data_IF_845868276861
#
_entry.id   IF_845868276861
#
_cell.length_a   1.000
_cell.length_b   1.000
_cell.length_c   1.000
_cell.angle_alpha   90.00
_cell.angle_beta   90.00
_cell.angle_gamma   90.00
#
_symmetry.space_group_name_H-M   'P 1'
#
loop_
_entity.id
_entity.type
_entity.pdbx_description
1 polymer ?
#
# COMPACT_ATOMS: atom_id res chain seq x y z
N UNK A 1 24.46 4.66 -7.43
CA UNK A 1 23.02 4.99 -7.64
C UNK A 1 22.82 3.12 -7.91
N UNK A 2 21.44 3.43 -7.12
CA UNK A 2 21.00 1.45 -8.12
C UNK A 2 20.56 1.26 -9.23
N UNK A 3 21.21 -0.09 -9.70
CA UNK A 3 21.03 -0.18 -11.12
C UNK A 3 22.15 -0.05 -11.95
N UNK A 4 23.30 0.62 -11.40
CA UNK A 4 24.23 2.04 -12.20
C UNK A 4 25.58 0.82 -12.78
N UNK A 5 24.74 -0.77 -12.34
CA UNK A 5 26.12 -1.70 -12.78
C UNK A 5 25.43 -2.83 -13.45
N UNK A 6 24.05 -3.43 -13.16
CA UNK A 6 23.51 -4.51 -13.63
C UNK A 6 22.56 -4.78 -15.38
N UNK A 7 22.97 -3.47 -16.08
CA UNK A 7 22.30 -3.21 -17.13
C UNK A 7 21.10 -3.00 -17.45
N UNK A 8 20.51 -2.29 -18.78
CA UNK A 8 19.15 -1.75 -19.31
C UNK A 8 17.98 -2.24 -18.20
N UNK A 9 17.89 -4.01 -18.72
CA UNK A 9 16.77 -4.82 -17.90
C UNK A 9 16.59 -4.40 -16.55
N UNK A 10 17.62 -4.50 -15.36
CA UNK A 10 17.56 -4.47 -14.24
C UNK A 10 17.17 -3.03 -13.80
N UNK A 11 17.89 -2.13 -14.86
CA UNK A 11 17.22 -0.28 -14.18
C UNK A 11 15.65 -0.52 -14.54
N UNK A 12 14.85 -1.17 -15.76
CA UNK A 12 13.90 -0.93 -15.96
C UNK A 12 13.05 -1.88 -14.89
N UNK A 13 13.35 -3.54 -14.76
CA UNK A 13 12.65 -4.04 -13.30
C UNK A 13 12.71 -3.36 -12.42
N UNK A 14 13.97 -2.59 -11.95
CA UNK A 14 13.67 -2.04 -10.75
C UNK A 14 12.81 -0.65 -10.91
N UNK A 15 12.74 0.12 -11.85
CA UNK A 15 11.56 1.57 -12.04
C UNK A 15 10.60 0.44 -12.05
N UNK A 16 10.04 -0.27 -12.73
CA UNK A 16 8.80 -1.11 -12.62
C UNK A 16 8.08 -1.31 -11.17
N UNK A 17 9.33 -1.66 -10.61
CA UNK A 17 8.46 -2.32 -8.92
C UNK A 17 8.48 -0.68 -8.08
N UNK A 18 9.54 0.00 -8.10
CA UNK A 18 9.22 1.57 -7.50
C UNK A 18 7.66 1.97 -7.59
N UNK A 19 7.43 1.96 -8.90
CA UNK A 19 6.15 2.18 -9.45
C UNK A 19 4.99 1.06 -8.84
N UNK A 20 5.24 -0.03 -8.88
CA UNK A 20 4.50 -0.86 -8.20
C UNK A 20 3.99 -0.71 -6.75
N UNK A 21 5.29 -0.66 -5.71
CA UNK A 21 5.13 -0.32 -4.66
C UNK A 21 5.00 0.72 -4.59
N UNK A 22 4.80 2.25 -5.42
CA UNK A 22 3.90 3.55 -5.18
C UNK A 22 2.75 3.40 -4.91
N UNK A 23 2.27 2.74 -5.99
CA UNK A 23 0.66 2.17 -6.31
C UNK A 23 0.19 1.69 -4.93
N UNK A 24 0.72 0.29 -4.87
CA UNK A 24 0.13 -0.54 -3.70
C UNK A 24 0.01 0.49 -2.43
N UNK A 25 1.65 0.97 -2.17
CA UNK A 25 1.37 2.09 -0.61
C UNK A 25 0.39 2.64 -0.17
N UNK A 26 0.34 3.62 -1.85
CA UNK A 26 -0.48 4.77 -1.64
C UNK A 26 -2.03 3.75 -1.12
N UNK A 27 -2.47 2.91 -2.35
CA UNK A 27 -3.75 2.45 -2.36
C UNK A 27 -3.97 1.66 -1.13
N UNK A 28 -3.16 1.66 -0.20
CA UNK A 28 -3.34 0.57 1.15
C UNK A 28 -3.68 1.81 2.08
N UNK A 29 -3.18 2.94 1.82
CA UNK A 29 -3.41 3.80 2.80
C UNK A 29 -4.62 4.33 2.53
N UNK A 30 -5.41 4.37 1.23
CA UNK A 30 -6.10 5.30 0.71
C UNK A 30 -7.71 4.92 1.02
N UNK A 31 -7.72 2.78 1.27
CA UNK A 31 -8.23 2.01 1.10
C UNK A 31 -8.46 2.02 3.20
N UNK A 32 -7.44 2.20 3.34
CA UNK A 32 -7.15 1.93 5.17
C UNK A 32 -8.42 3.28 5.74
N UNK A 33 -7.86 4.30 5.10
CA UNK A 33 -8.59 5.82 5.57
C UNK A 33 -10.62 5.48 4.75
N UNK A 34 -10.88 5.05 3.84
CA UNK A 34 -11.97 4.88 2.88
C UNK A 34 -13.10 4.00 4.28
N UNK A 35 -11.78 2.97 4.84
CA UNK A 35 -12.70 2.02 5.82
C UNK A 35 -13.41 2.37 7.01
N UNK A 36 -12.42 4.03 7.19
CA UNK A 36 -13.36 4.95 8.33
C UNK A 36 -14.41 5.51 7.72
N UNK A 37 -14.86 5.99 8.85
CA UNK A 37 -16.31 7.12 8.84
C UNK A 37 -16.29 8.55 8.15
N UNK A 38 -14.14 8.93 7.86
CA UNK A 38 -13.58 9.71 8.05
C UNK A 38 -13.73 10.04 6.34
N UNK A 39 -13.89 8.75 5.63
CA UNK A 39 -13.93 8.47 4.38
C UNK A 39 -12.57 8.98 3.29
N UNK A 40 -12.40 8.92 1.91
CA UNK A 40 -11.69 9.71 0.98
C UNK A 40 -12.39 10.30 -0.01
N UNK A 41 -12.13 11.58 -0.57
CA UNK A 41 -12.27 12.17 -1.74
C UNK A 41 -11.23 12.37 -2.61
N UNK A 42 -11.28 11.14 -3.64
CA UNK A 42 -9.86 11.01 -4.21
C UNK A 42 -9.80 11.81 -5.86
N UNK A 43 -11.01 11.86 -5.54
CA UNK A 43 -11.24 12.96 -7.09
C UNK A 43 -11.48 14.19 -6.92
N UNK A 44 -11.55 14.98 -5.73
CA UNK A 44 -11.32 16.43 -5.55
C UNK A 44 -10.42 17.11 -6.00
N UNK A 45 -10.45 18.36 -6.93
CA UNK A 45 -12.08 19.50 -6.97
C UNK A 45 -12.85 18.66 -8.19
N UNK A 46 -12.35 18.17 -9.00
CA UNK A 46 -12.67 17.65 -10.51
C UNK A 46 -14.86 17.15 -10.04
N UNK A 47 -14.50 16.28 -8.69
CA UNK A 47 -15.42 15.42 -7.90
C UNK A 47 -15.44 15.26 -6.42
N UNK A 48 -16.90 15.69 -6.36
CA UNK A 48 -16.88 16.42 -5.02
C UNK A 48 -17.30 14.55 -4.26
N UNK A 49 -17.39 13.69 -4.41
CA UNK A 49 -18.18 11.95 -4.15
C UNK A 49 -16.91 11.50 -2.72
N UNK A 50 -17.69 11.91 -1.86
CA UNK A 50 -17.02 10.72 -0.65
C UNK A 50 -17.14 9.50 -0.90
N UNK A 51 -16.48 8.20 -0.41
CA UNK A 51 -16.36 6.81 -0.34
C UNK A 51 -15.92 6.63 0.58
N UNK A 52 -16.64 6.41 1.80
CA UNK A 52 -16.93 5.50 3.23
C UNK A 52 -17.51 4.44 3.16
N UNK A 53 -16.45 3.01 3.70
CA UNK A 53 -17.18 1.90 3.90
C UNK A 53 -17.89 1.82 5.49
N UNK A 54 -17.33 2.75 6.55
CA UNK A 54 -18.20 3.24 7.60
C UNK A 54 -18.04 1.80 8.66
N UNK A 55 -16.97 0.87 8.24
CA UNK A 55 -16.84 -0.49 8.82
C UNK A 55 -16.35 -0.37 10.38
N UNK A 56 -15.06 0.46 10.17
CA UNK A 56 -15.11 0.66 11.53
C UNK A 56 -14.46 2.10 11.86
N UNK A 57 -14.59 2.53 13.41
CA UNK A 57 -13.78 3.83 13.99
C UNK A 57 -12.56 3.53 13.86
N UNK A 58 -12.04 5.03 13.45
CA UNK A 58 -10.72 5.04 13.13
C UNK A 58 -9.41 4.87 14.71
N UNK A 59 -10.47 5.13 15.80
CA UNK A 59 -10.29 5.23 17.14
C UNK A 59 -10.71 3.74 17.57
N UNK A 60 -10.90 2.81 16.93
CA UNK A 60 -10.72 1.23 17.37
C UNK A 60 -9.41 0.48 17.62
N UNK A 61 -9.10 0.26 18.81
CA UNK A 61 -7.62 0.32 18.77
C UNK A 61 -7.87 -1.74 18.36
N UNK A 62 -8.58 -2.49 18.15
CA UNK A 62 -9.12 -3.84 17.86
C UNK A 62 -8.60 -3.70 15.97
N UNK A 63 -9.01 -2.61 15.67
CA UNK A 63 -8.76 -2.89 14.29
C UNK A 63 -7.73 -2.30 13.80
N UNK A 64 -6.96 -1.46 14.37
CA UNK A 64 -5.62 -0.93 14.15
C UNK A 64 -4.35 -1.85 14.76
N UNK A 65 -5.03 -2.64 15.59
CA UNK A 65 -3.82 -3.90 15.80
C UNK A 65 -4.31 -4.96 14.81
N UNK A 66 -5.66 -4.79 14.05
CA UNK A 66 -6.01 -6.11 13.18
C UNK A 66 -4.97 -6.00 12.14
N UNK A 67 -5.21 -4.33 11.86
CA UNK A 67 -4.37 -4.24 9.78
C UNK A 67 -2.78 -3.98 10.61
N UNK A 68 -2.12 -3.54 11.80
CA UNK A 68 -0.41 -3.67 11.99
C UNK A 68 -0.36 -5.06 11.78
N UNK A 69 -1.04 -6.09 12.62
CA UNK A 69 -0.73 -7.50 12.29
C UNK A 69 -0.55 -8.46 10.75
N UNK A 70 -1.82 -7.68 10.07
CA UNK A 70 -2.46 -8.18 8.48
C UNK A 70 -1.15 -7.75 7.46
N UNK A 71 -0.21 -6.14 8.17
CA UNK A 71 0.40 -5.34 7.59
C UNK A 71 1.90 -6.31 7.83
N UNK A 72 2.15 -6.91 8.83
CA UNK A 72 3.42 -7.39 9.54
C UNK A 72 3.32 -8.83 9.16
N UNK A 73 2.16 -9.36 8.39
CA UNK A 73 2.33 -10.68 7.79
C UNK A 73 2.88 -10.58 6.45
N UNK A 74 1.85 -9.84 6.09
CA UNK A 74 2.40 -9.70 4.20
C UNK A 74 4.36 -9.10 4.17
N UNK A 75 4.40 -8.14 5.52
CA UNK A 75 5.83 -8.31 5.27
C UNK A 75 6.81 -9.18 5.33
N UNK A 76 6.49 -10.35 6.53
CA UNK A 76 7.17 -11.25 6.89
C UNK A 76 7.01 -12.27 5.59
N UNK A 77 5.67 -12.46 4.94
CA UNK A 77 5.65 -13.54 3.53
C UNK A 77 6.16 -12.93 1.95
N UNK A 78 6.83 -11.26 2.05
CA UNK A 78 7.31 -10.72 1.24
C UNK A 78 8.95 -10.52 1.29
N UNK A 79 9.54 -11.05 2.36
CA UNK A 79 10.61 -11.37 2.74
C UNK A 79 11.06 -12.49 2.56
N UNK A 80 10.25 -13.74 2.88
CA UNK A 80 10.37 -15.50 2.84
C UNK A 80 10.27 -15.62 1.28
N UNK A 81 9.19 -14.83 0.24
CA UNK A 81 8.82 -14.83 -0.92
C UNK A 81 10.26 -14.58 -1.69
N UNK A 82 10.78 -13.48 -1.23
CA UNK A 82 12.13 -12.67 -1.76
C UNK A 82 13.58 -13.69 -1.46
N UNK A 83 13.52 -14.57 -0.86
CA UNK A 83 14.01 -15.31 0.11
C UNK A 83 14.37 -16.61 -1.08
N UNK A 84 12.87 -16.69 -1.40
CA UNK A 84 13.14 -18.21 -2.55
C UNK A 84 13.28 -17.49 -3.72
N UNK A 85 13.83 -17.02 -3.99
CA UNK A 85 13.92 -16.32 -5.68
C UNK A 85 15.36 -15.81 -5.72
N UNK A 86 16.14 -15.66 -4.73
CA UNK A 86 17.54 -15.11 -4.72
C UNK A 86 18.54 -16.73 -4.50
#
# INVERSE_FOLDING_TARGET
VLGSGTGALATLALGAYGVLLGVVTVGAHLLADALTPMGIQPFDPVDGRDYSLSVTRAANPIANYALLALGSVAVAGAFLAGGMIT
#
